data_IF_328720501514
#
_entry.id   IF_328720501514
#
_cell.length_a   1.000
_cell.length_b   1.000
_cell.length_c   1.000
_cell.angle_alpha   90.00
_cell.angle_beta   90.00
_cell.angle_gamma   90.00
#
_symmetry.space_group_name_H-M   'P 1'
#
loop_
_entity.id
_entity.type
_entity.pdbx_description
1 polymer ?
#
# COMPACT_ATOMS: atom_id res chain seq x y z
N UNK A 1 22.11 8.74 -24.78
CA UNK A 1 22.38 7.97 -23.43
C UNK A 1 21.44 8.52 -22.38
N UNK A 2 20.16 8.06 -22.93
CA UNK A 2 19.15 8.30 -22.25
C UNK A 2 18.34 6.80 -21.72
N UNK A 3 18.72 5.87 -22.26
CA UNK A 3 17.79 4.62 -21.91
C UNK A 3 18.24 3.68 -20.69
N UNK A 4 19.16 4.14 -19.82
CA UNK A 4 19.36 3.45 -18.28
C UNK A 4 18.63 3.96 -17.36
N UNK A 5 18.09 5.45 -17.91
CA UNK A 5 16.65 6.23 -16.64
C UNK A 5 15.52 4.99 -16.12
N UNK A 6 15.39 4.85 -17.53
CA UNK A 6 14.07 3.70 -17.44
C UNK A 6 13.80 2.75 -16.85
N UNK A 7 15.14 2.00 -17.09
CA UNK A 7 15.17 0.73 -16.01
C UNK A 7 15.22 0.67 -14.79
N UNK A 8 15.62 1.68 -14.15
CA UNK A 8 15.53 1.69 -12.41
C UNK A 8 13.99 2.69 -12.06
N UNK A 9 13.23 3.16 -13.09
CA UNK A 9 12.28 3.81 -12.39
C UNK A 9 11.20 3.03 -11.97
N UNK A 10 11.30 1.43 -13.00
CA UNK A 10 10.80 0.65 -12.82
C UNK A 10 10.30 -0.65 -11.41
N UNK A 11 11.54 -0.37 -11.05
CA UNK A 11 11.40 -1.17 -9.38
C UNK A 11 11.06 -0.46 -8.44
N UNK A 12 11.09 1.12 -9.00
CA UNK A 12 10.26 2.11 -7.87
C UNK A 12 8.90 1.33 -7.35
N UNK A 13 7.97 1.37 -7.86
CA UNK A 13 6.62 1.10 -7.66
C UNK A 13 5.99 -0.40 -7.25
N UNK A 14 6.81 -1.29 -7.70
CA UNK A 14 6.38 -2.37 -6.93
C UNK A 14 6.42 -2.08 -5.57
N UNK A 15 7.79 -1.60 -4.94
CA UNK A 15 7.98 -1.26 -3.78
C UNK A 15 6.57 -0.56 -3.15
N UNK A 16 6.01 0.52 -4.01
CA UNK A 16 4.84 1.45 -3.11
C UNK A 16 3.59 0.41 -2.97
N UNK A 17 3.52 -0.28 -3.85
CA UNK A 17 2.58 -1.47 -3.66
C UNK A 17 2.31 -2.74 -1.99
N UNK A 18 3.92 -2.84 -2.28
CA UNK A 18 4.05 -4.10 -1.34
C UNK A 18 4.44 -3.50 0.36
N UNK A 19 5.03 -2.28 0.49
CA UNK A 19 4.52 -0.84 1.31
C UNK A 19 2.95 -0.85 1.71
N UNK A 20 2.24 -1.00 1.22
CA UNK A 20 0.66 -0.89 1.28
C UNK A 20 0.31 -2.08 1.74
N UNK A 21 0.86 -3.15 1.45
CA UNK A 21 0.12 -4.73 1.94
C UNK A 21 0.95 -5.28 3.38
N UNK A 22 1.53 -4.83 3.60
CA UNK A 22 2.90 -4.98 4.62
C UNK A 22 2.42 -3.42 5.88
N UNK A 23 1.31 -2.57 5.81
CA UNK A 23 1.26 -1.70 6.28
C UNK A 23 -0.28 -2.15 7.27
N UNK A 24 -1.18 -2.97 6.35
CA UNK A 24 -2.31 -3.67 7.01
C UNK A 24 -2.06 -4.07 7.37
N UNK A 25 -1.01 -4.97 7.31
CA UNK A 25 -0.60 -6.39 8.26
C UNK A 25 0.03 -5.99 9.54
N UNK A 26 0.54 -4.63 9.50
CA UNK A 26 1.73 -4.48 10.80
C UNK A 26 0.52 -3.55 11.52
N UNK A 27 0.10 -3.00 10.92
CA UNK A 27 -1.17 -1.86 11.30
C UNK A 27 -2.36 -2.70 13.12
N UNK A 28 -2.66 -4.07 12.67
CA UNK A 28 -3.94 -4.35 13.30
C UNK A 28 -3.20 -5.02 14.47
N UNK A 29 -1.85 -4.11 15.15
CA UNK A 29 -1.75 -4.59 16.68
C UNK A 29 -1.24 -3.44 17.22
N UNK A 30 -0.89 -3.07 19.01
CA UNK A 30 -1.87 -4.30 19.71
C UNK A 30 -2.56 -3.15 20.68
N UNK A 31 -4.45 -2.74 20.66
CA UNK A 31 -3.93 -1.75 21.69
C UNK A 31 -5.49 -2.18 22.27
N UNK A 32 -6.11 -3.15 22.12
CA UNK A 32 -8.00 -3.86 22.62
C UNK A 32 -7.37 -5.43 22.99
N UNK A 33 -6.69 -5.51 24.02
CA UNK A 33 -6.83 -6.32 25.25
C UNK A 33 -6.91 -6.61 26.23
N UNK A 34 -7.67 -6.23 26.65
CA UNK A 34 -8.39 -6.75 27.92
C UNK A 34 -9.94 -6.46 28.48
N UNK A 35 -10.61 -5.82 27.74
CA UNK A 35 -11.89 -5.37 28.07
C UNK A 35 -13.07 -6.55 27.16
N UNK A 36 -12.30 -7.00 25.69
CA UNK A 36 -13.34 -7.88 25.25
C UNK A 36 -13.35 -9.13 25.38
N UNK A 37 -11.84 -9.52 26.07
CA UNK A 37 -11.80 -10.90 26.22
C UNK A 37 -12.99 -11.42 26.93
N UNK A 38 -13.64 -11.09 27.91
CA UNK A 38 -14.54 -11.66 29.12
C UNK A 38 -15.94 -11.44 28.18
N UNK A 39 -16.49 -10.66 27.40
CA UNK A 39 -17.66 -10.86 26.64
C UNK A 39 -17.43 -12.01 25.10
N UNK A 40 -16.69 -12.05 24.61
CA UNK A 40 -16.41 -12.76 23.26
C UNK A 40 -16.11 -14.45 24.10
N UNK A 41 -15.81 -14.85 24.62
CA UNK A 41 -15.64 -16.27 25.30
C UNK A 41 -16.74 -17.21 24.76
N UNK A 42 -18.35 -15.74 25.37
CA UNK A 42 -19.37 -17.02 25.38
C UNK A 42 -20.08 -16.77 23.97
N UNK A 43 -20.01 -15.73 23.60
CA UNK A 43 -20.85 -15.66 22.16
C UNK A 43 -19.84 -16.31 21.06
N UNK A 44 -18.35 -16.87 21.47
CA UNK A 44 -17.27 -17.11 19.99
C UNK A 44 -18.42 -18.77 19.97
N UNK A 45 -18.18 -19.54 21.21
CA UNK A 45 -18.94 -20.75 21.71
C UNK A 45 -19.61 -21.36 21.05
N UNK A 46 -20.85 -20.53 20.25
CA UNK A 46 -22.47 -20.63 19.56
C UNK A 46 -22.15 -20.30 18.04
N UNK A 47 -21.47 -19.49 17.93
CA UNK A 47 -21.17 -19.10 16.43
C UNK A 47 -20.56 -19.91 15.46
N UNK A 48 -19.46 -20.34 16.53
CA UNK A 48 -18.39 -21.06 15.74
C UNK A 48 -18.63 -22.83 15.36
N UNK A 49 -19.30 -22.96 16.73
CA UNK A 49 -20.41 -24.44 16.02
C UNK A 49 -21.29 -23.96 15.01
N UNK A 50 -21.87 -23.11 14.91
CA UNK A 50 -22.83 -23.00 13.78
C UNK A 50 -21.99 -22.88 12.16
N UNK A 51 -21.19 -22.17 12.58
CA UNK A 51 -20.05 -22.10 11.58
C UNK A 51 -19.45 -23.22 10.96
N UNK A 52 -19.14 -24.10 12.07
CA UNK A 52 -18.84 -25.47 11.44
C UNK A 52 -19.32 -26.50 10.65
N UNK A 53 -20.99 -26.18 11.16
CA UNK A 53 -22.16 -27.11 10.52
C UNK A 53 -22.43 -26.06 9.27
N UNK A 54 -22.45 -25.10 8.93
CA UNK A 54 -22.08 -24.09 7.63
C UNK A 54 -21.36 -24.82 6.59
N UNK A 55 -20.17 -25.23 7.51
CA UNK A 55 -19.30 -25.34 6.18
C UNK A 55 -18.92 -27.04 6.20
N UNK A 56 -19.80 -27.56 6.70
CA UNK A 56 -20.22 -29.14 6.12
C UNK A 56 -21.37 -29.18 5.00
N UNK A 57 -21.49 -27.91 4.26
CA UNK A 57 -23.12 -27.91 3.40
C UNK A 57 -22.21 -27.22 2.01
N UNK A 58 -20.95 -26.92 2.52
CA UNK A 58 -20.48 -26.09 1.61
C UNK A 58 -19.82 -27.54 0.31
N UNK A 59 -21.18 -27.19 -0.95
CA UNK A 59 -20.17 -28.26 -2.08
C UNK A 59 -19.14 -27.76 -2.92
N UNK A 60 -18.55 -28.94 -3.67
CA UNK A 60 -17.19 -28.81 -4.81
C UNK A 60 -17.51 -27.62 -5.30
N UNK A 61 -19.01 -27.74 -5.69
CA UNK A 61 -19.18 -26.27 -6.83
C UNK A 61 -19.45 -25.15 -6.32
N UNK A 62 -19.70 -24.34 -5.29
CA UNK A 62 -19.59 -23.61 -4.17
C UNK A 62 -18.23 -23.06 -4.00
N UNK A 63 -17.03 -23.78 -4.30
CA UNK A 63 -15.98 -24.24 -4.18
C UNK A 63 -15.11 -23.19 -5.63
N UNK A 64 -16.04 -23.53 -6.80
CA UNK A 64 -16.17 -22.74 -7.94
C UNK A 64 -16.31 -21.45 -7.79
N UNK A 65 -14.77 -20.79 -7.27
CA UNK A 65 -15.20 -19.37 -7.12
C UNK A 65 -15.22 -18.70 -8.98
N UNK A 66 -16.49 -18.76 -9.27
CA UNK A 66 -16.29 -17.56 -10.79
C UNK A 66 -15.96 -16.56 -10.48
N UNK A 67 -14.67 -16.33 -10.79
CA UNK A 67 -13.52 -14.95 -10.76
C UNK A 67 -14.54 -13.98 -11.23
N UNK A 68 -15.75 -14.23 -12.52
CA UNK A 68 -16.09 -13.26 -13.29
C UNK A 68 -17.72 -13.29 -12.66
N UNK A 69 -18.42 -13.76 -11.28
CA UNK A 69 -19.71 -13.44 -10.70
C UNK A 69 -19.41 -12.65 -9.74
N UNK A 70 -18.99 -12.20 -8.95
CA UNK A 70 -18.63 -11.64 -7.48
C UNK A 70 -18.63 -10.00 -7.81
N UNK A 71 -18.61 -9.53 -8.22
CA UNK A 71 -18.45 -7.38 -7.77
C UNK A 71 -19.49 -7.06 -9.10
N UNK A 72 -20.59 -6.62 -8.74
CA UNK A 72 -21.63 -5.49 -9.90
C UNK A 72 -21.40 -4.48 -10.54
N UNK A 73 -20.01 -3.76 -9.89
CA UNK A 73 -19.36 -2.50 -9.81
C UNK A 73 -17.87 -2.77 -10.33
N UNK A 74 -17.08 -4.00 -10.40
CA UNK A 74 -16.28 -4.26 -10.55
C UNK A 74 -15.16 -3.69 -11.87
N UNK A 75 -14.64 -2.92 -11.55
CA UNK A 75 -13.83 -2.23 -12.78
C UNK A 75 -13.32 -3.42 -13.58
N UNK A 76 -14.52 -3.65 -14.85
CA UNK A 76 -14.02 -4.46 -15.92
C UNK A 76 -12.37 -4.79 -16.47
N UNK A 77 -11.82 -5.71 -16.39
CA UNK A 77 -10.25 -6.12 -17.09
C UNK A 77 -10.89 -6.12 -18.10
N UNK A 78 -10.42 -5.39 -19.37
CA UNK A 78 -10.83 -5.63 -20.56
C UNK A 78 -9.62 -5.67 -21.04
N UNK A 79 -7.88 -5.35 -20.36
CA UNK A 79 -6.78 -5.56 -20.45
C UNK A 79 -6.16 -7.08 -20.39
N UNK A 80 -7.08 -7.26 -19.40
CA UNK A 80 -6.75 -8.86 -18.78
C UNK A 80 -5.75 -9.59 -19.32
N UNK A 81 -5.89 -10.37 -20.88
CA UNK A 81 -4.60 -10.89 -21.46
C UNK A 81 -3.28 -10.08 -21.24
N UNK A 82 -3.05 -8.37 -21.81
CA UNK A 82 -1.96 -8.17 -21.62
C UNK A 82 -1.34 -7.95 -20.39
N UNK A 83 -2.64 -7.72 -19.44
CA UNK A 83 -2.23 -7.56 -17.96
C UNK A 83 -1.25 -8.37 -17.65
N UNK A 84 -1.88 -9.79 -17.98
CA UNK A 84 -1.24 -11.23 -17.33
C UNK A 84 0.16 -11.32 -17.78
N UNK A 85 0.03 -10.69 -19.41
CA UNK A 85 1.98 -11.06 -19.28
C UNK A 85 2.75 -10.00 -18.83
N UNK A 86 2.45 -8.80 -18.67
CA UNK A 86 3.12 -8.00 -17.89
C UNK A 86 3.28 -8.72 -16.72
N UNK A 87 2.47 -9.09 -16.05
CA UNK A 87 2.27 -9.45 -14.39
C UNK A 87 3.39 -10.75 -14.32
N UNK A 88 3.72 -11.81 -15.26
CA UNK A 88 4.12 -12.83 -15.84
C UNK A 88 5.58 -12.28 -15.79
N UNK A 89 5.54 -11.19 -16.70
CA UNK A 89 6.92 -10.17 -16.65
C UNK A 89 7.51 -9.93 -15.31
N UNK A 90 6.19 -8.93 -14.64
CA UNK A 90 6.83 -8.39 -13.47
C UNK A 90 7.37 -9.90 -12.30
N UNK A 91 6.25 -10.66 -12.12
CA UNK A 91 6.72 -11.99 -11.16
C UNK A 91 7.68 -12.61 -11.38
N UNK A 92 8.55 -12.92 -12.97
CA UNK A 92 9.84 -13.12 -13.28
C UNK A 92 10.79 -12.53 -13.00
N UNK A 93 10.71 -11.08 -12.47
CA UNK A 93 12.00 -9.77 -12.36
C UNK A 93 11.91 -10.16 -10.97
N UNK A 94 10.78 -9.98 -9.95
CA UNK A 94 10.89 -10.60 -8.59
C UNK A 94 11.37 -11.86 -8.01
N UNK A 95 10.96 -12.80 -8.88
CA UNK A 95 11.64 -14.03 -8.58
C UNK A 95 12.91 -14.29 -8.49
N UNK A 96 13.35 -13.65 -9.74
CA UNK A 96 15.02 -13.93 -9.83
C UNK A 96 15.96 -12.81 -9.60
N UNK A 97 15.28 -11.42 -8.93
CA UNK A 97 15.86 -10.50 -8.74
C UNK A 97 15.71 -9.81 -7.50
N UNK A 98 14.51 -9.08 -7.38
CA UNK A 98 14.00 -8.48 -6.20
C UNK A 98 13.92 -9.62 -4.79
N UNK A 99 13.12 -10.56 -5.16
CA UNK A 99 12.88 -11.47 -4.02
C UNK A 99 14.23 -11.85 -2.94
N UNK A 100 15.60 -12.54 -3.80
CA UNK A 100 16.37 -12.81 -3.41
C UNK A 100 17.58 -11.93 -2.96
N UNK A 101 17.21 -10.39 -3.48
CA UNK A 101 18.28 -9.34 -2.79
C UNK A 101 17.06 -8.96 -1.45
N UNK A 102 15.67 -8.72 -1.72
CA UNK A 102 15.24 -8.83 -0.13
C UNK A 102 15.28 -10.01 1.26
N UNK A 103 15.58 -11.27 0.58
CA UNK A 103 15.81 -12.51 1.53
C UNK A 103 17.83 -11.81 1.96
N UNK A 104 18.36 -11.55 1.12
CA UNK A 104 19.44 -10.92 2.23
C UNK A 104 19.69 -9.68 2.48
N UNK A 105 18.57 -8.96 1.87
CA UNK A 105 18.86 -7.73 2.86
C UNK A 105 18.20 -8.16 4.60
N UNK A 106 17.47 -8.80 4.46
CA UNK A 106 16.44 -9.27 5.84
C UNK A 106 17.29 -9.67 6.69
N UNK A 107 18.42 -11.03 5.91
CA UNK A 107 19.25 -11.62 6.80
C UNK A 107 20.74 -10.81 6.94
N UNK A 108 21.14 -9.76 6.05
CA UNK A 108 21.84 -9.22 6.81
C UNK A 108 21.83 -7.56 7.80
N UNK A 109 20.60 -6.87 7.53
CA UNK A 109 20.67 -5.85 7.69
C UNK A 109 19.15 -5.94 9.06
N UNK A 110 19.69 -5.93 10.35
CA UNK A 110 18.64 -6.06 11.03
C UNK A 110 17.36 -5.09 11.20
N UNK A 111 16.28 -5.67 12.11
CA UNK A 111 15.19 -4.93 12.05
C UNK A 111 15.35 -3.53 12.83
N UNK A 112 16.11 -3.30 13.83
CA UNK A 112 16.36 -1.93 14.53
C UNK A 112 17.23 -0.47 13.45
N UNK A 113 17.77 -0.87 12.60
CA UNK A 113 18.30 -0.36 10.90
C UNK A 113 16.96 -0.02 10.12
N UNK A 114 16.52 -1.48 9.55
CA UNK A 114 14.96 -1.12 8.83
C UNK A 114 14.24 -0.03 9.16
N UNK A 115 13.94 -0.30 9.98
CA UNK A 115 12.74 0.49 10.68
C UNK A 115 12.94 1.89 11.05
N UNK A 116 14.05 2.32 11.47
CA UNK A 116 14.19 4.07 11.25
C UNK A 116 14.53 4.60 9.77
N UNK A 117 14.58 3.62 9.46
CA UNK A 117 14.87 4.05 7.87
C UNK A 117 13.63 4.77 6.92
N UNK A 118 12.76 3.25 7.10
CA UNK A 118 11.22 3.04 7.11
C UNK A 118 10.55 4.79 7.64
N UNK A 119 10.42 4.78 8.69
CA UNK A 119 10.40 5.96 9.36
C UNK A 119 10.42 7.49 8.90
N UNK A 120 11.92 7.64 8.86
CA UNK A 120 12.35 8.36 7.95
C UNK A 120 11.66 8.83 6.35
N UNK A 121 11.39 7.99 5.69
CA UNK A 121 10.97 7.65 4.49
C UNK A 121 9.45 8.46 4.68
N UNK A 122 8.55 7.71 5.42
CA UNK A 122 7.19 8.18 5.55
C UNK A 122 7.07 9.55 6.00
N UNK A 123 8.29 9.57 6.74
CA UNK A 123 8.49 11.24 7.46
C UNK A 123 8.53 11.77 6.35
N UNK A 124 9.41 12.03 5.37
CA UNK A 124 9.66 12.68 4.01
C UNK A 124 7.98 12.80 3.02
N UNK A 125 7.36 12.08 3.18
CA UNK A 125 5.98 11.90 2.18
C UNK A 125 5.13 12.65 3.12
N UNK A 126 5.28 13.08 3.90
CA UNK A 126 3.97 13.68 4.76
C UNK A 126 3.76 15.31 4.42
N UNK A 127 4.56 16.02 3.69
CA UNK A 127 4.53 17.48 3.09
C UNK A 127 3.23 17.31 2.02
N UNK A 128 3.77 16.04 1.43
CA UNK A 128 3.14 15.25 0.19
C UNK A 128 1.72 15.25 0.44
N UNK A 129 1.64 14.47 1.36
CA UNK A 129 0.24 13.74 1.92
C UNK A 129 -0.34 15.19 2.15
N UNK A 130 -0.13 16.16 3.20
CA UNK A 130 -0.92 17.35 3.47
C UNK A 130 -1.34 17.77 2.56
N UNK A 131 -0.54 18.08 1.40
CA UNK A 131 -0.90 18.94 -0.07
C UNK A 131 -2.20 18.28 -0.56
N UNK A 132 -2.35 16.68 -0.61
CA UNK A 132 -2.86 15.97 -0.96
C UNK A 132 -4.51 16.57 -0.39
N UNK A 133 -4.25 16.20 0.64
CA UNK A 133 -5.60 16.89 2.41
C UNK A 133 -6.22 17.80 2.04
N UNK A 134 -4.96 18.76 1.55
CA UNK A 134 -5.61 20.47 1.14
C UNK A 134 -6.53 20.42 0.19
N UNK A 135 -6.32 19.88 -0.63
CA UNK A 135 -6.28 19.59 -2.43
C UNK A 135 -8.26 18.94 -2.26
N UNK A 136 -8.08 17.88 -1.18
CA UNK A 136 -9.43 17.66 -1.22
C UNK A 136 -10.25 18.24 0.30
N UNK A 137 -9.90 19.51 0.58
CA UNK A 137 -10.84 20.36 1.22
C UNK A 137 -10.50 19.99 2.72
N UNK A 138 -9.38 19.29 3.28
CA UNK A 138 -9.46 18.88 4.59
C UNK A 138 -8.42 19.75 5.77
N UNK A 139 -8.63 20.83 5.65
CA UNK A 139 -7.35 21.20 6.42
C UNK A 139 -7.14 20.98 7.86
N UNK A 140 -8.29 20.55 8.48
CA UNK A 140 -7.72 20.09 9.91
C UNK A 140 -7.24 18.93 9.98
N UNK A 141 -7.16 18.21 8.94
CA UNK A 141 -5.86 17.22 8.68
C UNK A 141 -5.23 17.69 8.05
N UNK A 142 -4.64 18.21 6.93
CA UNK A 142 -3.09 18.83 6.47
C UNK A 142 -2.66 19.19 8.03
N UNK A 143 -3.14 20.26 8.80
CA UNK A 143 -2.78 20.49 9.53
C UNK A 143 -2.25 19.93 10.65
N UNK A 144 -2.79 18.54 10.87
CA UNK A 144 -2.47 17.52 12.04
C UNK A 144 -1.20 16.64 11.28
N UNK A 145 -1.30 16.87 9.73
CA UNK A 145 -0.48 15.67 8.99
C UNK A 145 1.49 16.73 9.14
N UNK A 146 0.82 18.09 9.17
CA UNK A 146 1.98 18.88 8.89
C UNK A 146 2.97 19.00 10.51
N UNK A 147 2.14 18.73 11.56
CA UNK A 147 2.14 18.95 12.73
C UNK A 147 2.90 17.92 12.60
N UNK A 148 2.14 16.74 12.71
CA UNK A 148 3.15 15.38 12.97
C UNK A 148 4.62 15.45 12.11
N UNK A 149 4.71 16.06 10.81
CA UNK A 149 6.55 16.01 10.12
C UNK A 149 6.98 16.77 11.18
N UNK A 150 6.63 18.09 11.50
CA UNK A 150 6.98 18.79 12.41
C UNK A 150 7.92 18.30 13.32
N UNK A 151 6.47 17.47 14.40
CA UNK A 151 7.37 17.33 15.72
C UNK A 151 8.37 16.02 15.00
N UNK A 152 7.66 14.71 14.30
CA UNK A 152 9.01 13.69 14.17
C UNK A 152 10.11 14.32 13.46
N UNK A 153 10.39 15.19 12.68
CA UNK A 153 11.62 16.15 12.48
C UNK A 153 12.70 16.88 13.25
N UNK A 154 11.34 17.49 14.08
CA UNK A 154 12.34 18.61 15.00
C UNK A 154 12.91 17.05 16.33
N UNK A 155 12.42 16.31 16.83
CA UNK A 155 12.01 15.36 17.80
C UNK A 155 13.79 14.13 17.37
N UNK A 156 13.29 13.63 15.70
CA UNK A 156 14.16 12.10 15.86
C UNK A 156 14.60 12.45 13.94
N UNK A 157 14.64 13.59 13.80
CA UNK A 157 14.93 13.90 12.72
C UNK A 157 14.22 13.16 11.27
N UNK A 158 13.33 12.22 12.16
CA UNK A 158 12.15 12.00 10.97
C UNK A 158 12.56 10.40 11.02
N UNK A 159 13.34 9.77 12.01
CA UNK A 159 14.01 8.36 11.98
C UNK A 159 13.13 8.05 12.96
N UNK A 160 11.85 8.17 13.97
CA UNK A 160 11.10 7.63 15.08
C UNK A 160 9.73 8.78 14.66
N UNK A 161 8.89 8.13 15.51
CA UNK A 161 7.56 8.62 15.46
C UNK A 161 6.73 8.47 16.40
N UNK A 162 7.13 9.58 17.29
CA UNK A 162 7.02 10.24 18.40
C UNK A 162 5.32 10.45 18.45
N UNK A 163 4.98 11.33 17.03
CA UNK A 163 3.96 11.99 16.82
C UNK A 163 2.51 11.39 17.22
N UNK A 164 2.81 9.50 16.24
CA UNK A 164 1.63 8.83 16.64
C UNK A 164 1.09 8.27 18.22
N UNK A 165 2.58 8.47 18.82
CA UNK A 165 2.32 8.51 20.65
C UNK A 165 1.41 9.21 21.11
N UNK A 166 1.31 9.98 20.05
CA UNK A 166 0.44 11.31 21.02
C UNK A 166 -1.11 11.29 19.95
N UNK A 167 -1.07 10.17 19.81
CA UNK A 167 -2.42 10.33 19.42
C UNK A 167 -2.44 10.88 17.56
N UNK A 168 -1.95 11.32 16.73
CA UNK A 168 -1.60 11.11 15.62
C UNK A 168 -1.35 10.58 14.47
N UNK A 169 -2.03 9.88 14.05
CA UNK A 169 -2.06 8.63 13.46
C UNK A 169 -1.66 9.23 11.83
N UNK A 170 -0.56 8.38 11.34
CA UNK A 170 -0.22 9.05 9.48
C UNK A 170 -1.57 8.05 8.63
N UNK A 171 -1.97 9.34 7.96
CA UNK A 171 -2.52 8.99 6.51
C UNK A 171 -1.69 9.19 5.11
N UNK A 172 -1.71 7.99 4.58
CA UNK A 172 -0.84 7.75 3.19
C UNK A 172 -2.03 8.26 1.89
N UNK A 173 -1.81 9.63 1.60
CA UNK A 173 -2.15 9.97 0.72
C UNK A 173 -1.60 9.98 -0.61
N UNK A 174 -2.52 10.02 -1.89
CA UNK A 174 -1.73 10.15 -3.29
C UNK A 174 -2.58 10.32 -4.18
N UNK A 175 -2.09 11.27 -5.25
CA UNK A 175 -3.22 11.89 -6.32
C UNK A 175 -4.10 11.12 -6.57
N UNK A 176 -3.80 10.47 -7.50
CA UNK A 176 -4.71 9.21 -7.75
C UNK A 176 -5.79 8.89 -6.05
N UNK A 177 -5.63 8.90 -5.32
CA UNK A 177 -6.69 8.68 -4.42
C UNK A 177 -7.76 9.77 -4.30
N UNK A 178 -6.92 11.42 -4.48
CA UNK A 178 -7.24 12.70 -4.63
C UNK A 178 -8.64 13.10 -5.59
N UNK A 179 -7.86 12.52 -6.65
CA UNK A 179 -9.22 11.93 -7.90
C UNK A 179 -9.95 11.23 -8.13
N UNK A 180 -9.90 10.19 -7.10
CA UNK A 180 -11.26 9.30 -6.81
C UNK A 180 -12.13 9.95 -6.05
N UNK A 181 -11.68 10.77 -4.56
CA UNK A 181 -12.17 11.54 -4.10
C UNK A 181 -13.39 12.62 -4.77
N UNK A 182 -13.23 13.21 -5.44
CA UNK A 182 -13.56 14.01 -6.26
C UNK A 182 -14.48 13.27 -7.37
N UNK A 183 -15.01 11.85 -6.81
CA UNK A 183 -15.54 10.99 -8.24
C UNK A 183 -14.92 10.95 -9.15
N UNK A 184 -13.78 11.07 -9.76
CA UNK A 184 -13.42 10.99 -11.21
C UNK A 184 -12.94 8.95 -11.06
N UNK A 185 -13.20 8.61 -12.17
CA UNK A 185 -13.33 7.39 -12.26
C UNK A 185 -12.11 6.16 -12.20
N UNK A 186 -12.08 5.12 -11.70
CA UNK A 186 -10.80 4.66 -12.22
C UNK A 186 -9.98 4.30 -13.17
N UNK A 187 -11.41 4.44 -14.43
CA UNK A 187 -11.20 3.65 -15.74
C UNK A 187 -10.10 2.10 -15.72
N UNK A 188 -9.92 1.82 -16.33
CA UNK A 188 -9.75 0.22 -16.67
C UNK A 188 -8.74 -0.15 -15.57
N UNK A 189 -8.66 -1.31 -15.24
CA UNK A 189 -7.09 -1.41 -14.74
C UNK A 189 -6.19 -2.31 -15.55
N UNK A 190 -4.84 -1.69 -15.06
CA UNK A 190 -3.63 -2.06 -15.95
C UNK A 190 -2.81 -2.44 -14.94
N UNK A 191 -1.99 -3.12 -15.00
CA UNK A 191 -1.04 -3.71 -14.77
C UNK A 191 0.44 -3.00 -15.79
N UNK A 192 1.72 -2.50 -14.56
CA UNK A 192 2.38 -1.85 -15.65
C UNK A 192 3.85 -2.47 -15.06
N UNK A 193 4.65 -2.44 -16.59
CA UNK A 193 5.67 -3.16 -16.03
C UNK A 193 6.26 -2.37 -14.99
N UNK A 194 7.04 -3.08 -14.40
CA UNK A 194 8.06 -3.34 -12.83
C UNK A 194 7.68 -2.43 -11.95
N UNK A 195 5.89 -1.56 -11.92
CA UNK A 195 5.29 -0.54 -11.28
C UNK A 195 4.13 -1.67 -10.82
N UNK A 196 3.54 -2.60 -11.15
CA UNK A 196 2.74 -3.48 -10.68
C UNK A 196 1.17 -2.78 -10.85
N UNK A 197 0.10 -3.36 -10.00
CA UNK A 197 -1.43 -2.96 -10.31
C UNK A 197 -1.58 -1.74 -10.06
N UNK A 198 -2.20 -1.14 -10.99
CA UNK A 198 -3.19 0.36 -11.24
C UNK A 198 -4.15 0.62 -11.86
N UNK A 199 -4.51 1.58 -12.04
CA UNK A 199 -5.78 1.71 -13.01
C UNK A 199 -5.19 2.90 -13.63
N UNK A 200 -6.12 3.56 -14.70
CA UNK A 200 -5.94 4.93 -15.65
C UNK A 200 -5.69 6.13 -14.57
N UNK A 201 -7.01 6.45 -13.57
CA UNK A 201 -6.53 7.12 -12.99
C UNK A 201 -5.08 6.97 -12.03
N UNK A 202 -5.06 6.24 -10.99
CA UNK A 202 -3.94 5.89 -10.19
C UNK A 202 -2.86 5.98 -10.96
N UNK A 203 -2.57 5.81 -12.19
CA UNK A 203 -1.46 5.97 -12.81
C UNK A 203 -1.17 6.88 -13.65
N UNK A 204 -2.23 7.98 -13.61
CA UNK A 204 -1.83 9.27 -13.50
C UNK A 204 -1.41 9.92 -12.74
N UNK A 205 -2.30 9.65 -11.74
CA UNK A 205 -1.49 10.18 -10.10
C UNK A 205 -0.38 9.62 -9.74
N UNK A 206 0.39 8.92 -9.79
CA UNK A 206 1.41 8.23 -9.64
C UNK A 206 2.35 8.85 -10.58
N UNK A 207 2.46 9.24 -11.82
CA UNK A 207 2.99 10.38 -12.44
C UNK A 207 2.82 12.00 -11.84
N UNK A 208 2.00 12.61 -11.38
CA UNK A 208 1.75 13.58 -10.40
C UNK A 208 2.94 13.88 -9.13
N UNK A 209 2.54 12.47 -7.92
CA UNK A 209 3.05 12.05 -7.00
C UNK A 209 4.68 12.11 -7.32
N UNK A 210 5.27 11.82 -7.89
CA UNK A 210 6.57 11.65 -8.21
C UNK A 210 7.07 13.19 -8.39
N UNK A 211 6.48 14.26 -9.17
CA UNK A 211 6.58 15.44 -9.05
C UNK A 211 6.37 15.83 -8.18
N UNK A 212 4.95 16.01 -7.32
CA UNK A 212 4.83 16.21 -5.62
C UNK A 212 5.61 16.03 -4.53
N UNK A 213 6.72 15.15 -4.43
CA UNK A 213 7.22 14.40 -3.35
C UNK A 213 8.93 15.03 -3.02
N UNK A 214 9.04 15.85 -2.36
CA UNK A 214 10.43 16.49 -2.00
C UNK A 214 11.35 15.89 -2.06
N UNK A 215 11.45 14.32 -1.68
CA UNK A 215 12.80 13.85 -1.87
C UNK A 215 13.52 13.98 -3.76
N UNK A 216 12.31 14.16 -4.55
CA UNK A 216 13.11 15.04 -6.34
C UNK A 216 13.58 15.71 -5.54
N UNK A 217 13.10 16.92 -5.07
CA UNK A 217 14.47 18.29 -5.55
C UNK A 217 15.10 18.04 -4.43
N UNK A 218 15.13 17.40 -3.77
CA UNK A 218 16.48 17.59 -2.29
C UNK A 218 17.65 16.58 -2.58
N UNK A 219 17.38 15.94 -3.95
CA UNK A 219 18.21 14.63 -4.51
C UNK A 219 18.41 15.02 -6.19
N UNK A 220 18.31 16.20 -6.34
CA UNK A 220 18.36 16.80 -7.53
C UNK A 220 19.70 16.36 -8.51
N UNK A 221 20.43 17.39 -7.70
CA UNK A 221 21.55 17.06 -8.13
C UNK A 221 22.73 15.94 -7.86
N UNK A 222 22.22 14.91 -7.28
CA UNK A 222 22.33 13.76 -6.47
C UNK A 222 21.76 12.45 -6.92
N UNK A 223 21.82 12.55 -8.27
CA UNK A 223 20.69 11.61 -8.84
C UNK A 223 21.20 9.97 -8.60
N UNK A 224 22.57 9.87 -8.27
CA UNK A 224 22.71 8.09 -7.27
C UNK A 224 22.46 8.11 -6.94
N UNK A 225 21.89 9.12 -5.27
CA UNK A 225 21.45 8.71 -4.19
C UNK A 225 20.73 8.81 -4.55
N UNK A 226 19.83 9.59 -4.96
CA UNK A 226 18.11 9.27 -5.56
C UNK A 226 17.91 7.98 -6.14
N UNK A 227 18.09 7.59 -6.88
CA UNK A 227 17.79 5.83 -7.12
C UNK A 227 18.60 5.03 -6.38
N UNK A 228 19.30 5.50 -5.78
CA UNK A 228 19.62 4.36 -4.62
C UNK A 228 18.67 4.18 -3.66
N UNK A 229 18.41 5.11 -2.82
CA UNK A 229 17.56 5.27 -1.87
C UNK A 229 15.94 4.69 -2.15
N UNK A 230 15.76 5.17 -3.84
CA UNK A 230 14.66 4.50 -4.41
C UNK A 230 14.67 2.55 -4.76
N UNK A 231 15.63 2.24 -5.65
CA UNK A 231 15.82 1.29 -5.13
C UNK A 231 15.88 0.23 -3.95
N UNK A 232 16.89 0.53 -2.56
CA UNK A 232 16.62 0.48 -1.63
C UNK A 232 15.06 0.67 -0.87
N UNK A 233 14.44 1.32 -0.95
CA UNK A 233 12.74 1.15 -0.76
C UNK A 233 11.89 -0.22 -0.84
N UNK A 234 12.07 -0.03 -2.60
CA UNK A 234 11.73 -1.06 -3.19
C UNK A 234 11.98 -3.05 -2.92
N UNK A 235 13.56 -2.99 -2.29
CA UNK A 235 13.94 -3.87 -1.54
C UNK A 235 13.56 -4.41 -0.44
N UNK A 236 13.14 -3.42 1.04
CA UNK A 236 12.83 -3.05 1.66
C UNK A 236 11.36 -3.66 2.08
N UNK A 237 10.28 -2.85 0.72
CA UNK A 237 9.08 -3.32 1.04
C UNK A 237 8.86 -4.45 0.44
N UNK A 238 9.69 -5.37 -0.61
CA UNK A 238 9.70 -6.85 -0.85
C UNK A 238 9.96 -7.32 0.45
N UNK A 239 10.67 -7.07 1.06
CA UNK A 239 11.31 -7.21 2.03
C UNK A 239 10.12 -8.08 3.71
N UNK A 240 9.48 -6.96 3.80
CA UNK A 240 8.21 -7.04 4.38
C UNK A 240 6.76 -7.68 3.94
N UNK A 241 6.88 -8.69 2.77
CA UNK A 241 6.13 -9.40 2.54
C UNK A 241 6.71 -10.59 1.96
N UNK A 242 7.61 -10.74 2.48
CA UNK A 242 8.50 -12.27 2.42
C UNK A 242 7.62 -13.34 2.84
N UNK A 243 6.91 -13.58 4.57
CA UNK A 243 6.22 -14.37 4.96
C UNK A 243 5.17 -14.50 4.61
N UNK A 244 4.02 -13.40 3.95
CA UNK A 244 2.96 -13.44 3.98
C UNK A 244 2.63 -14.11 2.32
N UNK A 245 3.56 -14.03 1.48
CA UNK A 245 3.60 -14.52 0.19
C UNK A 245 3.28 -16.24 0.05
N UNK A 246 4.05 -16.69 1.01
CA UNK A 246 3.45 -18.42 1.57
C UNK A 246 2.28 -18.85 1.78
N UNK A 247 1.36 -17.78 2.48
CA UNK A 247 0.56 -18.13 2.47
C UNK A 247 -0.66 -17.85 1.32
N UNK A 248 -0.58 -16.81 0.26
CA UNK A 248 -0.86 -16.67 -1.21
C UNK A 248 -1.12 -18.29 -2.14
N UNK A 249 -2.20 -18.80 -2.10
CA UNK A 249 -2.57 -19.92 -2.89
C UNK A 249 -3.85 -19.68 -3.59
N UNK A 250 -3.35 -20.06 -5.20
CA UNK A 250 -4.20 -20.06 -6.74
C UNK A 250 -3.71 -18.79 -7.39
N UNK A 251 -4.44 -18.11 -7.84
CA UNK A 251 -4.35 -17.34 -9.23
C UNK A 251 -3.83 -16.19 -8.51
N UNK A 252 -2.34 -15.49 -8.21
CA UNK A 252 -1.85 -14.95 -7.86
C UNK A 252 -2.07 -13.50 -8.78
N UNK A 253 -2.40 -13.25 -10.13
CA UNK A 253 -2.77 -11.64 -10.35
C UNK A 253 -4.25 -11.61 -10.62
N UNK A 254 -5.30 -12.81 -10.22
CA UNK A 254 -6.65 -12.31 -9.94
C UNK A 254 -6.65 -11.86 -8.40
N UNK A 255 -5.92 -12.57 -7.28
CA UNK A 255 -5.64 -11.82 -5.67
C UNK A 255 -5.06 -10.70 -6.16
N UNK A 256 -3.85 -10.20 -6.87
CA UNK A 256 -2.99 -8.96 -6.72
C UNK A 256 -4.21 -7.95 -7.05
N UNK A 257 -5.01 -8.06 -8.17
CA UNK A 257 -5.68 -7.33 -9.03
C UNK A 257 -6.79 -7.19 -7.79
N UNK A 258 -7.18 -8.03 -6.99
CA UNK A 258 -8.90 -7.69 -6.35
C UNK A 258 -8.89 -6.63 -5.18
N UNK A 259 -7.40 -7.18 -4.45
CA UNK A 259 -7.08 -6.79 -3.18
C UNK A 259 -6.27 -5.52 -3.46
N UNK A 260 -5.71 -4.62 -4.87
CA UNK A 260 -5.71 -3.58 -4.99
C UNK A 260 -6.98 -2.59 -5.41
N UNK A 261 -7.94 -3.02 -5.99
CA UNK A 261 -9.14 -2.55 -6.18
C UNK A 261 -9.97 -2.26 -5.53
N UNK A 262 -10.37 -2.95 -4.17
CA UNK A 262 -10.47 -3.16 -2.93
C UNK A 262 -9.66 -1.90 -2.13
N UNK A 263 -8.74 -2.39 -1.80
CA UNK A 263 -7.88 -0.85 -1.45
C UNK A 263 -8.38 0.01 -1.88
N UNK A 264 -7.97 0.63 -2.85
CA UNK A 264 -8.23 2.19 -3.26
C UNK A 264 -9.76 2.14 -3.46
N UNK A 265 -10.44 1.91 -3.23
CA UNK A 265 -12.03 1.54 -2.95
C UNK A 265 -12.16 2.06 -1.39
N UNK A 266 -11.52 1.99 -0.57
CA UNK A 266 -11.63 1.21 0.92
C UNK A 266 -11.30 2.73 1.32
N UNK A 267 -9.67 3.13 0.69
CA UNK A 267 -9.01 4.50 0.60
C UNK A 267 -10.30 5.95 0.23
N UNK A 268 -10.78 5.46 -0.61
CA UNK A 268 -11.39 6.81 -1.01
C UNK A 268 -12.75 6.56 -0.14
N UNK A 269 -13.47 5.34 0.03
CA UNK A 269 -14.56 5.71 1.45
C UNK A 269 -14.34 6.12 2.46
N UNK A 270 -13.09 5.73 3.24
CA UNK A 270 -12.71 6.44 4.58
C UNK A 270 -12.36 7.89 4.37
N UNK A 271 -11.74 8.46 3.44
CA UNK A 271 -11.59 10.04 2.89
C UNK A 271 -13.00 10.45 3.31
N UNK A 272 -14.34 9.84 2.67
CA UNK A 272 -15.70 10.52 2.43
C UNK A 272 -16.28 10.50 3.70
N UNK A 273 -15.86 9.37 4.81
CA UNK A 273 -16.42 9.26 6.09
C UNK A 273 -16.12 10.26 7.05
N UNK A 274 -14.24 10.47 7.06
CA UNK A 274 -14.07 11.44 7.66
C UNK A 274 -14.44 12.87 7.51
N UNK A 275 -14.74 13.21 6.41
CA UNK A 275 -15.08 14.39 5.91
C UNK A 275 -16.78 14.38 6.17
N UNK A 276 -17.40 13.86 6.64
CA UNK A 276 -19.00 13.96 7.29
C UNK A 276 -18.79 14.14 8.80
N UNK A 277 -17.80 13.67 9.46
CA UNK A 277 -17.65 13.75 11.06
C UNK A 277 -17.16 14.91 11.19
N UNK A 278 -16.67 15.88 10.53
CA UNK A 278 -16.07 17.06 10.60
C UNK A 278 -16.99 18.57 10.30
N UNK A 279 -18.11 18.19 9.45
CA UNK A 279 -19.24 19.35 8.99
C UNK A 279 -20.23 19.07 10.50
#
# INVERSE_FOLDING_TARGET
MHYSNFFLLGLLTAGAFNTAIAQDVSEQSPVVTESIENQLNTQQKTSTLQAIKDLKKITKDDLKVNANAAQPDAVKDPLQPLNRQIFVFNDTLDRYVLKPIAIQYVEKVPEPVRSPYRQFRKNLGEPWNAVNQLIQGRPSRAAKTLGRFTLNTLTTLGFADPARRLGLPTEEESFGVTLGYYGVPSGPYVMLPFFGPSTFRDGFGLAIDRYGRPQKYMLDDQQGIYWSTNVLQAIDARAQVLDIEESLKGDKYAMIRDFYLQRKAFQIAEKHSDSADVS
#
